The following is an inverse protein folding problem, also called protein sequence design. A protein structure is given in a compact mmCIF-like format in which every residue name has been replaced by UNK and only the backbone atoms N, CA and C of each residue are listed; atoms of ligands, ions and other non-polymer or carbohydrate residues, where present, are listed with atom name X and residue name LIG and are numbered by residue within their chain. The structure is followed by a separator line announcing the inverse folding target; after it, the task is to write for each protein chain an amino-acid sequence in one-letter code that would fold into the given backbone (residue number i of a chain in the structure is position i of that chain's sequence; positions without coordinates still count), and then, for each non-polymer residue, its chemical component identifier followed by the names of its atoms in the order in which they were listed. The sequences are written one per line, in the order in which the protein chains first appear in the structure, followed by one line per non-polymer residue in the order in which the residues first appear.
data_IF_588979792898
#
_entry.id   IF_588979792898
#
_cell.length_a   1.000
_cell.length_b   1.000
_cell.length_c   1.000
_cell.angle_alpha   90.00
_cell.angle_beta   90.00
_cell.angle_gamma   90.00
#
_symmetry.space_group_name_H-M   'P 1'
#
loop_
_entity.id
_entity.type
_entity.pdbx_description
1 polymer ?
#
# COMPACT_ATOMS: atom_id res chain seq x y z
N UNK A 1 -12.65 2.91 -19.38
CA UNK A 1 -11.74 3.12 -18.18
C UNK A 1 -10.74 1.94 -17.35
N UNK A 2 -11.44 0.87 -17.16
CA UNK A 2 -10.22 0.52 -16.61
C UNK A 2 -9.05 -0.28 -17.34
N UNK A 3 -9.32 -0.23 -18.69
CA UNK A 3 -7.51 -0.51 -18.93
C UNK A 3 -6.51 0.65 -19.10
N UNK A 4 -7.39 1.91 -18.97
CA UNK A 4 -6.80 3.04 -18.96
C UNK A 4 -5.93 3.15 -17.04
N UNK A 5 -6.99 2.79 -16.16
CA UNK A 5 -6.30 2.46 -15.01
C UNK A 5 -5.11 1.49 -14.76
N UNK A 6 -5.60 0.50 -15.54
CA UNK A 6 -4.02 -0.99 -15.84
C UNK A 6 -2.91 -0.24 -16.10
N UNK A 7 -2.86 0.43 -17.67
CA UNK A 7 -2.14 1.34 -18.11
C UNK A 7 -1.85 2.13 -17.01
N UNK A 8 -1.70 2.93 -16.32
CA UNK A 8 -1.26 4.30 -15.12
C UNK A 8 -0.58 3.51 -14.51
N UNK A 9 -1.59 2.72 -13.17
CA UNK A 9 -1.46 2.17 -12.04
C UNK A 9 -0.22 1.07 -11.50
N UNK A 10 -0.97 0.42 -13.07
CA UNK A 10 -0.15 -1.05 -12.49
C UNK A 10 1.20 -1.25 -13.97
N UNK A 11 0.92 -0.56 -14.75
CA UNK A 11 2.00 -0.85 -16.45
C UNK A 11 3.35 0.58 -16.02
N UNK A 12 2.20 1.46 -15.36
CA UNK A 12 3.57 2.74 -15.38
C UNK A 12 2.90 3.63 -16.69
N UNK A 13 2.52 3.38 -17.19
CA UNK A 13 2.38 4.00 -18.80
C UNK A 13 1.62 5.58 -19.27
N UNK A 14 2.60 6.26 -19.52
CA UNK A 14 1.85 7.57 -19.53
C UNK A 14 0.10 7.71 -20.18
N UNK A 15 -0.57 8.71 -20.14
CA UNK A 15 -1.70 8.38 -20.72
C UNK A 15 -2.49 10.08 -20.94
N UNK A 16 -3.24 10.10 -21.73
CA UNK A 16 -3.66 11.00 -22.10
C UNK A 16 -4.69 11.98 -20.58
N UNK A 17 -4.75 13.50 -20.77
CA UNK A 17 -5.56 13.28 -19.35
C UNK A 17 -6.41 13.48 -19.61
N UNK A 18 -7.24 13.45 -20.61
CA UNK A 18 -8.60 13.53 -21.15
C UNK A 18 -9.26 11.74 -21.20
N UNK A 19 -8.14 11.30 -21.19
CA UNK A 19 -8.28 9.43 -20.57
C UNK A 19 -8.28 9.28 -19.82
N UNK A 20 -7.83 9.98 -18.58
CA UNK A 20 -8.02 9.75 -17.42
C UNK A 20 -8.57 10.07 -16.77
N UNK A 21 -8.91 11.47 -16.72
CA UNK A 21 -10.31 12.35 -16.19
C UNK A 21 -11.96 11.22 -16.60
N UNK A 22 -11.63 10.42 -17.76
CA UNK A 22 -12.99 9.59 -17.93
C UNK A 22 -12.96 8.50 -17.83
N UNK A 23 -11.82 7.81 -16.70
CA UNK A 23 -10.92 6.95 -16.05
C UNK A 23 -11.45 6.82 -14.30
N UNK A 24 -11.26 8.18 -14.04
CA UNK A 24 -11.49 8.47 -12.42
C UNK A 24 -12.52 10.15 -12.22
N UNK A 25 -14.06 9.44 -12.93
CA UNK A 25 -15.07 10.12 -12.47
C UNK A 25 -15.37 10.60 -11.42
N UNK A 26 -15.09 10.33 -10.21
CA UNK A 26 -15.21 10.68 -9.20
C UNK A 26 -14.19 11.77 -8.79
N UNK A 27 -13.02 11.31 -8.71
CA UNK A 27 -11.96 11.99 -8.32
C UNK A 27 -11.00 13.21 -8.98
N UNK A 28 -11.48 12.71 -10.26
CA UNK A 28 -10.61 13.27 -11.58
C UNK A 28 -9.07 13.46 -11.76
N UNK A 29 -8.61 14.03 -12.47
CA UNK A 29 -7.09 14.16 -12.88
C UNK A 29 -6.68 15.13 -11.45
N UNK A 30 -7.63 16.18 -10.96
CA UNK A 30 -6.81 17.25 -10.42
C UNK A 30 -6.70 16.58 -8.70
N UNK A 31 -8.21 15.99 -8.67
CA UNK A 31 -7.79 15.00 -7.35
C UNK A 31 -6.90 13.90 -6.73
N UNK A 32 -6.46 13.24 -8.51
CA UNK A 32 -5.59 12.19 -8.07
C UNK A 32 -4.23 12.80 -8.26
N UNK A 33 -4.05 13.70 -8.47
CA UNK A 33 -2.47 14.66 -8.80
C UNK A 33 -2.39 15.01 -6.84
N UNK A 34 -3.20 15.88 -6.69
CA UNK A 34 -3.75 16.16 -4.66
C UNK A 34 -3.48 15.38 -4.00
N UNK A 35 -3.43 14.03 -4.27
CA UNK A 35 -2.98 12.87 -3.69
C UNK A 35 -2.23 12.57 -3.95
N UNK A 36 -1.21 13.07 -4.52
CA UNK A 36 0.32 11.83 -5.21
C UNK A 36 -0.19 11.14 -6.04
N UNK A 37 -1.15 10.46 -6.36
CA UNK A 37 -0.96 9.32 -7.07
C UNK A 37 -0.71 9.24 -8.73
N UNK A 38 -0.77 10.55 -9.08
CA UNK A 38 -0.41 10.85 -10.29
C UNK A 38 0.29 12.47 -10.60
N UNK A 39 1.00 12.64 -11.84
CA UNK A 39 1.81 13.25 -11.81
C UNK A 39 1.31 14.19 -13.36
N UNK A 40 1.29 15.50 -13.80
CA UNK A 40 1.04 15.88 -14.78
C UNK A 40 2.39 15.60 -15.74
N UNK A 41 2.24 15.39 -16.95
CA UNK A 41 3.59 15.46 -17.73
C UNK A 41 3.13 15.62 -19.21
N UNK A 42 3.71 16.38 -19.74
CA UNK A 42 3.76 16.92 -21.02
C UNK A 42 2.06 17.48 -20.86
N UNK A 43 1.21 16.68 -21.97
CA UNK A 43 -0.48 16.97 -22.50
C UNK A 43 -1.02 15.89 -21.39
N UNK A 44 -0.19 14.85 -21.05
CA UNK A 44 -0.94 13.70 -20.29
C UNK A 44 -0.30 13.56 -18.75
N UNK A 45 -0.69 12.46 -18.45
CA UNK A 45 -0.76 11.60 -16.85
C UNK A 45 0.46 10.61 -16.35
N UNK A 46 1.13 10.45 -15.36
CA UNK A 46 1.64 9.66 -15.21
C UNK A 46 1.22 8.83 -13.67
N UNK A 47 1.34 7.63 -13.51
CA UNK A 47 0.87 7.51 -12.17
C UNK A 47 2.98 7.19 -11.35
N UNK A 48 2.30 7.84 -10.03
CA UNK A 48 3.53 7.96 -8.81
C UNK A 48 3.83 7.17 -8.15
N UNK A 49 2.97 5.90 -8.55
CA UNK A 49 2.65 4.86 -7.49
C UNK A 49 1.82 3.45 -8.18
N UNK A 50 2.04 2.51 -7.91
CA UNK A 50 1.09 1.52 -8.11
C UNK A 50 0.10 1.11 -7.49
N UNK A 51 -1.27 0.95 -7.76
CA UNK A 51 -2.18 1.01 -7.28
C UNK A 51 -3.24 0.06 -7.66
N UNK A 52 -3.43 -1.07 -7.14
CA UNK A 52 -3.81 -2.07 -7.43
C UNK A 52 -4.76 -3.05 -6.75
N UNK A 53 -5.95 -3.61 -6.66
CA UNK A 53 -7.02 -4.63 -6.06
C UNK A 53 -6.24 -5.92 -6.01
N UNK A 54 -6.55 -5.65 -4.12
CA UNK A 54 -5.99 -6.93 -3.69
C UNK A 54 -7.44 -7.49 -3.04
N UNK A 55 -7.55 -8.83 -3.97
CA UNK A 55 -9.09 -9.87 -3.66
C UNK A 55 -8.81 -10.91 -3.20
N UNK A 56 -10.03 -11.51 -2.60
CA UNK A 56 -9.88 -12.98 -1.88
C UNK A 56 -11.44 -13.33 -1.63
N UNK A 57 -11.48 -14.75 -1.20
CA UNK A 57 -13.03 -14.72 -0.98
C UNK A 57 -13.12 -13.76 0.02
N UNK A 58 -13.28 -13.41 1.04
CA UNK A 58 -13.40 -12.65 1.96
C UNK A 58 -12.77 -11.12 1.97
N UNK A 59 -12.18 -10.46 0.77
CA UNK A 59 -11.11 -9.58 0.87
C UNK A 59 -11.28 -8.70 -0.26
N UNK A 60 -11.13 -7.21 0.03
CA UNK A 60 -11.90 -6.43 -1.29
C UNK A 60 -10.93 -5.10 -0.86
N UNK A 61 -9.66 -4.90 -1.19
CA UNK A 61 -8.81 -4.27 -0.77
C UNK A 61 -8.36 -3.58 -2.08
N UNK A 62 -7.38 -2.32 -1.52
CA UNK A 62 -6.74 -1.34 -2.82
C UNK A 62 -5.87 -1.21 -1.73
N UNK A 63 -4.42 -1.39 -2.80
CA UNK A 63 -3.04 -1.64 -2.08
C UNK A 63 -1.91 -0.21 -2.95
N UNK A 64 -1.92 0.65 -2.66
CA UNK A 64 -1.04 1.44 -3.01
C UNK A 64 0.85 0.83 -2.99
N UNK A 65 1.72 0.95 -3.68
CA UNK A 65 3.23 0.80 -3.17
C UNK A 65 3.62 1.17 -3.74
N UNK A 66 5.17 1.71 -4.33
CA UNK A 66 5.68 2.11 -5.72
C UNK A 66 5.84 1.13 -6.36
N UNK A 67 5.92 1.80 -8.13
CA UNK A 67 6.06 1.34 -9.00
C UNK A 67 7.02 0.67 -9.24
N UNK A 68 7.36 -1.03 -9.91
CA UNK A 68 8.38 -1.66 -9.78
C UNK A 68 9.27 -1.24 -11.25
N UNK A 69 10.20 -1.93 -11.34
CA UNK A 69 11.37 -1.22 -11.72
C UNK A 69 10.98 -1.94 -13.50
N UNK A 70 10.28 -2.87 -13.60
CA UNK A 70 9.53 -3.04 -15.09
C UNK A 70 8.63 -1.88 -15.59
N UNK A 71 7.55 -1.82 -14.89
CA UNK A 71 6.89 -0.29 -14.67
C UNK A 71 7.70 1.48 -15.01
N UNK A 72 8.77 1.44 -14.08
CA UNK A 72 9.48 2.30 -14.34
C UNK A 72 10.56 3.34 -15.28
N UNK A 73 10.93 1.61 -15.54
CA UNK A 73 11.97 1.05 -16.37
C UNK A 73 13.43 1.69 -16.11
N UNK A 74 13.40 1.92 -14.54
CA UNK A 74 14.44 2.66 -13.71
C UNK A 74 14.64 1.41 -12.35
N UNK A 75 16.13 1.50 -12.31
CA UNK A 75 16.44 0.70 -11.25
C UNK A 75 15.49 1.23 -9.54
N UNK A 76 15.46 0.58 -9.10
CA UNK A 76 14.40 1.21 -8.07
C UNK A 76 15.60 1.50 -6.79
N UNK A 77 14.51 2.63 -6.10
CA UNK A 77 15.19 3.36 -5.13
C UNK A 77 15.78 2.28 -3.94
N UNK A 78 16.63 2.79 -3.21
CA UNK A 78 17.08 2.18 -1.82
C UNK A 78 16.14 2.21 -0.86
N UNK A 79 14.65 2.93 -0.86
CA UNK A 79 13.66 3.42 0.26
C UNK A 79 12.81 2.57 -0.43
N UNK A 80 13.14 1.88 -1.54
CA UNK A 80 11.32 1.49 -2.55
C UNK A 80 10.86 0.37 -1.58
N UNK A 81 9.05 0.61 -2.04
CA UNK A 81 8.23 0.09 -1.08
C UNK A 81 7.50 -0.88 -1.90
N UNK A 82 7.86 -1.97 -1.31
CA UNK A 82 7.28 -3.49 -2.38
C UNK A 82 5.45 -3.50 -2.05
N UNK A 83 5.15 -3.66 -3.27
CA UNK A 83 4.02 -3.95 -3.12
C UNK A 83 3.51 -5.23 -2.72
N UNK A 84 2.18 -5.98 -3.12
CA UNK A 84 1.71 -7.08 -3.06
C UNK A 84 2.62 -7.96 -4.14
N UNK A 85 3.51 -9.39 -3.34
CA UNK A 85 3.86 -10.24 -4.76
C UNK A 85 4.53 -11.22 -3.46
N UNK A 86 5.94 -11.75 -4.44
CA UNK A 86 6.12 -12.96 -3.84
C UNK A 86 6.18 -12.86 -2.64
N UNK A 87 6.57 -11.91 -1.47
CA UNK A 87 6.64 -12.38 -0.18
C UNK A 87 5.86 -12.08 0.66
N UNK A 88 4.75 -10.84 0.56
CA UNK A 88 3.66 -10.68 0.74
C UNK A 88 2.65 -11.68 1.10
N UNK A 89 2.58 -12.24 0.00
CA UNK A 89 0.84 -13.37 -0.32
C UNK A 89 1.50 -14.71 0.77
N UNK A 90 2.54 -15.16 0.32
CA UNK A 90 2.75 -16.43 1.21
C UNK A 90 2.73 -16.29 2.66
N UNK A 91 3.61 -14.98 3.17
CA UNK A 91 3.35 -14.95 4.27
C UNK A 91 2.08 -14.35 5.69
N UNK A 92 1.03 -13.84 4.27
CA UNK A 92 -0.06 -13.43 4.67
C UNK A 92 -0.85 -15.14 5.10
N UNK A 93 -0.56 -16.31 4.00
CA UNK A 93 -0.98 -17.29 3.82
C UNK A 93 -0.74 -18.13 5.13
N UNK A 94 0.12 -17.91 5.21
CA UNK A 94 0.95 -18.74 6.84
C UNK A 94 0.83 -18.30 8.05
N UNK A 95 0.58 -17.15 7.73
CA UNK A 95 0.17 -16.46 9.16
C UNK A 95 -0.75 -16.98 9.96
N UNK A 96 -1.02 -17.32 11.69
CA UNK A 96 -2.04 -17.86 11.62
C UNK A 96 -3.16 -16.47 12.33
N UNK A 97 -4.34 -17.04 12.28
CA UNK A 97 -5.16 -16.13 12.29
C UNK A 97 -6.21 -15.94 13.79
N UNK A 98 -5.60 -16.26 14.75
CA UNK A 98 -5.84 -16.59 16.57
C UNK A 98 -6.79 -15.20 16.26
N UNK A 99 -7.61 -14.64 16.88
CA UNK A 99 -8.18 -13.44 17.75
C UNK A 99 -7.65 -13.29 18.45
N UNK A 100 -6.93 -11.78 18.55
CA UNK A 100 -5.66 -11.45 19.81
C UNK A 100 -6.40 -10.04 20.12
N UNK A 101 -6.14 -9.28 21.32
CA UNK A 101 -6.19 -7.86 21.75
C UNK A 101 -5.27 -7.42 21.14
N UNK A 102 -4.24 -7.42 21.08
CA UNK A 102 -2.74 -6.91 20.45
C UNK A 102 -2.01 -7.73 19.11
N UNK A 103 -2.06 -7.25 17.87
CA UNK A 103 -1.00 -7.46 16.58
C UNK A 103 0.28 -6.81 16.53
N UNK A 104 1.13 -6.93 16.25
CA UNK A 104 2.57 -6.23 15.63
C UNK A 104 2.67 -6.65 14.16
N UNK A 105 3.13 -5.82 13.01
CA UNK A 105 3.34 -5.99 11.93
C UNK A 105 5.15 -4.98 12.22
N UNK A 106 6.06 -6.06 11.53
CA UNK A 106 7.10 -5.11 11.89
C UNK A 106 8.24 -4.84 10.89
N UNK A 107 8.16 -4.06 10.07
CA UNK A 107 8.98 -3.91 8.77
C UNK A 107 7.67 -3.77 7.85
N UNK A 108 6.41 -2.77 7.95
CA UNK A 108 4.85 -3.34 7.56
C UNK A 108 5.22 -2.93 6.10
N UNK A 109 6.19 -2.30 5.64
CA UNK A 109 5.83 -1.47 4.09
C UNK A 109 4.41 -1.27 3.98
N UNK A 110 3.93 -1.56 3.08
CA UNK A 110 2.71 -0.88 2.44
C UNK A 110 1.72 -1.44 3.26
N UNK A 111 1.75 -1.86 4.27
CA UNK A 111 0.58 -2.29 5.30
C UNK A 111 -0.17 -3.69 4.87
N UNK A 112 0.59 -4.27 4.08
CA UNK A 112 -0.18 -5.53 3.20
C UNK A 112 -0.70 -6.25 4.74
N UNK A 113 0.37 -6.98 5.45
CA UNK A 113 0.12 -7.81 7.07
C UNK A 113 -0.67 -6.94 7.86
N UNK A 114 -0.67 -5.93 7.67
CA UNK A 114 -1.56 -5.11 9.07
C UNK A 114 -3.18 -5.03 8.07
N UNK A 115 -3.61 -5.18 6.95
CA UNK A 115 -4.40 -5.52 6.44
C UNK A 115 -5.57 -6.82 7.19
N UNK A 116 -4.65 -7.99 6.87
CA UNK A 116 -4.71 -9.08 7.22
C UNK A 116 -4.97 -9.47 8.70
N UNK A 117 -3.88 -8.56 9.67
CA UNK A 117 -3.97 -8.78 11.20
C UNK A 117 -5.53 -7.62 11.84
N UNK A 118 -5.91 -6.85 10.65
CA UNK A 118 -6.98 -6.14 11.13
C UNK A 118 -8.24 -6.92 11.32
N UNK A 119 -8.34 -7.45 10.95
CA UNK A 119 -9.03 -8.74 10.53
C UNK A 119 -9.48 -9.84 11.47
N UNK A 120 -8.28 -9.52 12.52
CA UNK A 120 -8.88 -10.84 13.48
C UNK A 120 -7.78 -10.12 15.09
N UNK A 121 -7.45 -8.63 14.66
CA UNK A 121 -6.84 -8.52 15.96
C UNK A 121 -7.31 -6.85 16.79
N UNK A 122 -8.16 -7.15 17.67
CA UNK A 122 -8.68 -5.55 18.06
C UNK A 122 -7.66 -4.44 18.02
N UNK A 123 -6.71 -4.55 18.28
CA UNK A 123 -5.83 -3.63 17.64
C UNK A 123 -4.17 -3.92 17.06
N UNK A 124 -3.81 -3.07 15.96
CA UNK A 124 -2.66 -3.24 15.19
C UNK A 124 -1.90 -2.24 15.50
N UNK A 125 -0.51 -2.47 15.70
CA UNK A 125 0.65 -1.68 15.52
C UNK A 125 1.53 -2.31 14.53
N UNK A 126 1.51 -1.39 14.01
CA UNK A 126 3.13 -1.24 12.77
C UNK A 126 4.22 -0.94 12.84
N UNK A 127 5.14 -0.99 12.59
CA UNK A 127 6.56 -0.46 12.54
C UNK A 127 7.43 -0.54 11.27
N UNK A 128 7.91 0.31 10.59
CA UNK A 128 8.87 0.54 9.76
C UNK A 128 10.26 1.69 10.05
N UNK A 129 11.58 1.19 9.37
CA UNK A 129 12.57 2.46 9.64
C UNK A 129 12.10 3.43 8.45
N UNK A 130 11.67 2.75 7.07
CA UNK A 130 11.46 3.74 6.12
C UNK A 130 9.84 4.62 6.30
N UNK A 131 10.15 6.17 6.29
CA UNK A 131 9.38 7.03 6.57
C UNK A 131 8.29 6.91 5.53
N UNK A 132 8.91 6.46 4.20
CA UNK A 132 7.93 6.19 2.75
C UNK A 132 7.31 5.09 2.84
N UNK A 133 7.74 3.89 3.76
CA UNK A 133 6.66 2.75 3.51
C UNK A 133 5.63 2.89 4.63
N UNK A 134 6.21 4.02 5.79
CA UNK A 134 4.81 4.72 7.02
C UNK A 134 3.82 4.88 6.18
N UNK A 135 4.51 6.20 5.12
CA UNK A 135 3.32 6.88 4.60
C UNK A 135 2.16 6.70 3.74
N UNK A 136 2.84 4.77 3.01
CA UNK A 136 2.14 3.77 2.12
C UNK A 136 1.19 3.24 3.20
N UNK A 137 1.61 2.77 4.59
CA UNK A 137 0.87 2.54 5.29
C UNK A 137 -0.30 3.14 6.00
N UNK A 138 -0.27 4.06 6.20
CA UNK A 138 -1.41 5.25 6.73
C UNK A 138 -2.33 5.38 5.53
N UNK A 139 -1.54 5.70 4.49
CA UNK A 139 -2.75 5.74 2.74
C UNK A 139 -3.63 4.53 2.39
N UNK A 140 -2.93 3.27 2.70
CA UNK A 140 -3.63 2.10 2.91
C UNK A 140 -4.72 1.89 3.70
N UNK A 141 -4.35 2.09 5.17
CA UNK A 141 -5.08 2.44 5.89
C UNK A 141 -6.37 3.17 5.98
N UNK A 142 -6.35 4.56 5.18
CA UNK A 142 -7.20 5.54 4.74
C UNK A 142 -8.29 4.58 3.96
N UNK A 143 -7.56 4.11 2.81
CA UNK A 143 -8.00 3.64 1.57
C UNK A 143 -9.07 2.37 1.67
N UNK A 144 -8.71 1.21 3.09
CA UNK A 144 -9.64 -0.09 3.29
C UNK A 144 -10.22 0.37 4.33
N UNK A 145 -10.38 1.75 5.14
CA UNK A 145 -10.91 1.87 6.37
C UNK A 145 -10.89 1.00 7.38
N UNK A 146 -9.20 0.62 7.24
CA UNK A 146 -8.19 0.00 8.74
C UNK A 146 -7.96 1.07 9.79
N UNK A 147 -7.67 0.57 10.41
CA UNK A 147 -7.07 1.18 11.53
C UNK A 147 -5.64 0.49 12.37
N UNK A 148 -4.74 1.35 12.63
CA UNK A 148 -3.73 0.89 13.16
C UNK A 148 -2.80 1.87 13.74
N UNK A 149 -2.31 1.75 14.67
CA UNK A 149 -0.75 2.65 15.23
C UNK A 149 0.49 2.69 14.18
N UNK A 150 0.92 3.39 13.73
CA UNK A 150 1.80 4.01 12.76
C UNK A 150 3.04 4.09 13.70
N UNK A 151 4.47 3.75 13.50
CA UNK A 151 5.52 3.94 14.69
C UNK A 151 6.69 3.38 13.79
N UNK A 152 7.64 4.77 13.98
CA UNK A 152 8.94 5.19 13.61
C UNK A 152 10.41 3.96 14.17
N UNK A 153 10.84 3.25 13.69
CA UNK A 153 12.07 3.05 14.54
C UNK A 153 12.61 1.65 13.56
N UNK A 154 13.56 1.16 14.20
CA UNK A 154 14.41 -0.09 13.71
C UNK A 154 13.91 -1.55 14.48
N UNK A 155 13.33 -2.03 13.59
CA UNK A 155 12.70 -3.64 14.38
C UNK A 155 11.67 -3.54 15.18
N UNK A 156 11.89 -4.16 16.92
CA UNK A 156 11.20 -3.84 17.92
C UNK A 156 11.59 -2.52 18.78
N UNK A 157 11.95 -1.81 18.58
CA UNK A 157 12.25 -0.52 19.42
C UNK A 157 11.44 0.50 19.30
N UNK A 158 10.32 0.75 18.68
CA UNK A 158 9.64 1.04 18.91
C UNK A 158 8.24 0.81 19.77
N UNK A 159 8.62 -0.25 20.08
CA UNK A 159 7.56 -0.86 20.90
C UNK A 159 8.29 -1.91 22.41
N UNK A 160 9.31 -0.90 22.07
CA UNK A 160 10.47 -1.83 23.19
C UNK A 160 9.55 -2.01 24.81
N UNK A 161 9.61 -3.36 25.49
CA UNK A 161 9.05 -3.39 26.34
C UNK A 161 7.02 -3.92 26.23
N UNK A 162 6.35 -3.55 25.28
CA UNK A 162 4.74 -4.19 25.14
C UNK A 162 4.94 -5.81 24.28
N UNK A 163 3.97 -5.94 24.61
CA UNK A 163 3.63 -7.45 24.67
C UNK A 163 2.48 -7.39 23.37
N UNK A 164 2.70 -8.38 22.18
CA UNK A 164 1.63 -8.72 21.39
C UNK A 164 1.47 -10.11 21.61
N UNK A 165 -0.22 -10.15 21.16
CA UNK A 165 -0.25 -11.96 21.26
C UNK A 165 -0.05 -12.64 19.94
N UNK A 166 0.28 -11.46 19.04
CA UNK A 166 1.01 -12.00 17.42
C UNK A 166 1.60 -11.00 17.11
N UNK A 167 2.97 -11.26 16.32
CA UNK A 167 3.84 -10.34 15.69
C UNK A 167 4.13 -10.76 14.53
N UNK A 168 4.23 -10.25 13.36
CA UNK A 168 4.68 -10.80 12.00
C UNK A 168 5.25 -9.97 11.39
#
# INVERSE_FOLDING_TARGET
PCATLVRLFTLGDPVDAAEAELALPTLGVEGAVALGLLALEGDGVVARCDLRPYAGDDLDWWVASDLDELATRRPVHQDHVLGIGGAATPLASWTPRPRVARALDVGTGCGVQALHLAQHADEVVVTDLSERALAYARFNAALDEARWQVRSGSMLEPVAGERFGLVV
#
